data_IF_035665128796
#
_entry.id   IF_035665128796
#
_cell.length_a   1.000
_cell.length_b   1.000
_cell.length_c   1.000
_cell.angle_alpha   90.00
_cell.angle_beta   90.00
_cell.angle_gamma   90.00
#
_symmetry.space_group_name_H-M   'P 1'
#
loop_
_entity.id
_entity.type
_entity.pdbx_description
1 polymer ?
#
# COMPACT_ATOMS: atom_id res chain seq x y z
N UNK A 1 0.59 3.03 6.48
CA UNK A 1 -0.87 2.92 5.40
C UNK A 1 -0.80 1.31 4.96
N UNK A 2 0.41 1.03 3.85
CA UNK A 2 0.44 -0.28 3.04
C UNK A 2 0.09 -1.88 4.10
N UNK A 3 0.49 -1.69 5.22
CA UNK A 3 -0.37 -3.03 5.99
C UNK A 3 -1.30 -3.08 6.00
N UNK A 4 -2.34 -2.15 6.39
CA UNK A 4 -4.02 -2.41 6.33
C UNK A 4 -4.50 -2.81 4.75
N UNK A 5 -3.83 -1.87 3.49
CA UNK A 5 -4.23 -2.73 2.63
C UNK A 5 -4.07 -4.06 2.43
N UNK A 6 -2.98 -4.71 2.85
CA UNK A 6 -2.30 -5.98 2.44
C UNK A 6 -3.24 -6.81 2.98
N UNK A 7 -3.92 -6.82 4.55
CA UNK A 7 -4.52 -7.26 5.70
C UNK A 7 -6.26 -6.96 4.72
N UNK A 8 -6.96 -6.12 4.46
CA UNK A 8 -8.04 -6.01 3.64
C UNK A 8 -7.79 -6.50 2.26
N UNK A 9 -6.66 -6.56 1.66
CA UNK A 9 -6.49 -7.67 0.16
C UNK A 9 -6.35 -8.76 0.64
N UNK A 10 -6.06 -9.49 1.74
CA UNK A 10 -5.96 -10.73 2.33
C UNK A 10 -7.61 -11.36 2.85
N UNK A 11 -7.96 -10.37 3.41
CA UNK A 11 -9.30 -10.62 3.78
C UNK A 11 -10.24 -10.49 2.70
N UNK A 12 -10.51 -9.97 1.46
CA UNK A 12 -11.61 -10.32 0.44
C UNK A 12 -11.46 -10.77 -0.72
N UNK A 13 -9.85 -11.59 -0.87
CA UNK A 13 -9.62 -12.17 -1.73
C UNK A 13 -10.01 -13.86 -1.47
N UNK A 14 -10.09 -14.10 0.05
CA UNK A 14 -10.68 -15.46 0.55
C UNK A 14 -11.85 -15.25 0.96
N UNK A 15 -12.71 -14.07 0.70
CA UNK A 15 -14.07 -13.87 1.57
C UNK A 15 -15.06 -14.85 1.67
N UNK A 16 -15.08 -15.70 0.84
CA UNK A 16 -15.90 -17.02 0.58
C UNK A 16 -15.24 -18.82 1.42
N UNK A 17 -14.42 -18.25 1.78
CA UNK A 17 -13.04 -19.20 2.83
C UNK A 17 -13.24 -20.51 1.84
N UNK A 18 -13.64 -20.99 0.35
CA UNK A 18 -13.39 -21.81 -0.16
C UNK A 18 -12.10 -21.76 -1.33
N UNK A 19 -11.50 -22.95 -1.24
CA UNK A 19 -10.14 -22.20 -3.02
C UNK A 19 -10.64 -23.62 -3.91
N UNK A 20 -10.53 -22.89 -5.01
CA UNK A 20 -10.65 -24.00 -6.09
C UNK A 20 -9.64 -23.00 -6.80
N UNK A 21 -9.57 -23.91 -7.72
CA UNK A 21 -8.87 -24.02 -8.77
C UNK A 21 -9.25 -22.48 -9.97
N UNK A 22 -10.36 -22.81 -10.27
CA UNK A 22 -11.50 -22.22 -10.91
C UNK A 22 -11.54 -20.67 -10.52
N UNK A 23 -12.32 -20.57 -9.18
CA UNK A 23 -12.38 -19.55 -8.21
C UNK A 23 -11.21 -18.91 -8.38
N UNK A 24 -10.03 -19.10 -8.20
CA UNK A 24 -8.60 -18.74 -8.31
C UNK A 24 -8.06 -17.83 -9.43
N UNK A 25 -8.10 -18.55 -10.68
CA UNK A 25 -7.94 -18.81 -11.54
C UNK A 25 -8.98 -16.95 -11.96
N UNK A 26 -10.18 -17.02 -11.59
CA UNK A 26 -11.20 -16.02 -12.15
C UNK A 26 -10.74 -14.82 -11.30
N UNK A 27 -10.20 -15.23 -9.98
CA UNK A 27 -10.00 -14.06 -9.14
C UNK A 27 -8.21 -13.53 -10.01
N UNK A 28 -7.48 -14.51 -10.17
CA UNK A 28 -6.05 -13.78 -11.12
C UNK A 28 -6.65 -12.85 -11.66
N UNK A 29 -7.67 -13.19 -13.00
CA UNK A 29 -7.68 -12.41 -13.86
C UNK A 29 -8.43 -11.23 -13.77
N UNK A 30 -9.10 -11.47 -12.63
CA UNK A 30 -10.05 -9.83 -12.65
C UNK A 30 -8.71 -9.14 -11.73
N UNK A 31 -8.01 -9.58 -11.21
CA UNK A 31 -6.97 -8.77 -10.99
C UNK A 31 -5.87 -7.97 -11.60
N UNK A 32 -5.60 -9.24 -13.11
CA UNK A 32 -4.57 -8.50 -13.92
C UNK A 32 -5.42 -7.37 -15.00
N UNK A 33 -6.79 -7.26 -14.88
CA UNK A 33 -7.82 -6.67 -15.64
C UNK A 33 -7.90 -4.68 -14.25
N UNK A 34 -7.99 -4.95 -13.45
CA UNK A 34 -7.86 -4.26 -12.51
C UNK A 34 -6.79 -3.84 -11.37
N UNK A 35 -6.17 -4.42 -11.49
CA UNK A 35 -4.23 -3.75 -10.96
C UNK A 35 -3.54 -4.03 -12.09
N UNK A 36 -3.10 -4.94 -13.02
CA UNK A 36 -1.97 -4.98 -13.54
C UNK A 36 -2.21 -4.08 -14.74
N UNK A 37 -3.29 -4.24 -15.50
CA UNK A 37 -3.54 -3.09 -16.68
C UNK A 37 -3.37 -2.03 -16.42
N UNK A 38 -3.68 -1.24 -14.79
CA UNK A 38 -3.38 0.24 -14.38
C UNK A 38 -2.48 0.21 -14.39
N UNK A 39 -1.56 -0.64 -13.78
CA UNK A 39 -0.07 -0.31 -13.28
C UNK A 39 1.03 -0.48 -14.11
N UNK A 40 0.45 -0.89 -15.41
CA UNK A 40 1.21 -0.86 -16.60
C UNK A 40 0.85 0.25 -16.93
N UNK A 41 -0.06 0.71 -17.58
CA UNK A 41 -0.25 2.18 -18.19
C UNK A 41 0.14 3.57 -17.67
N UNK A 42 -0.17 3.36 -16.21
CA UNK A 42 0.58 4.38 -15.59
C UNK A 42 1.77 4.44 -15.38
N UNK A 43 2.77 3.47 -15.41
CA UNK A 43 4.20 3.48 -15.68
C UNK A 43 4.60 4.02 -17.04
N UNK A 44 3.73 3.41 -17.98
CA UNK A 44 4.00 3.81 -19.26
C UNK A 44 4.07 5.53 -19.33
N UNK A 45 3.14 6.23 -18.85
CA UNK A 45 2.44 7.38 -18.95
C UNK A 45 3.24 7.91 -18.25
N UNK A 46 3.70 7.59 -17.34
CA UNK A 46 5.06 8.68 -16.63
C UNK A 46 6.58 8.49 -16.74
N UNK A 47 6.71 7.26 -17.79
CA UNK A 47 8.16 7.46 -18.57
C UNK A 47 7.70 8.42 -19.84
N UNK A 48 6.49 8.18 -20.34
CA UNK A 48 6.33 9.18 -21.40
C UNK A 48 6.47 11.03 -21.27
N UNK A 49 5.52 11.46 -19.76
CA UNK A 49 5.82 12.72 -19.75
C UNK A 49 7.62 13.10 -19.00
N UNK A 50 7.87 11.77 -18.16
CA UNK A 50 9.38 12.36 -18.39
C UNK A 50 10.44 12.12 -19.37
N UNK A 51 10.07 11.42 -20.19
CA UNK A 51 10.73 11.31 -21.76
C UNK A 51 10.38 13.09 -22.37
N UNK A 52 9.22 13.09 -22.24
CA UNK A 52 9.05 14.75 -23.05
C UNK A 52 9.61 15.79 -22.08
N UNK A 53 9.89 15.84 -20.29
CA UNK A 53 9.88 16.84 -19.47
C UNK A 53 11.70 16.75 -19.78
N UNK A 54 12.39 15.55 -19.89
CA UNK A 54 13.52 15.54 -20.10
C UNK A 54 14.07 16.33 -21.30
N UNK A 55 13.48 16.04 -22.68
CA UNK A 55 13.74 16.69 -23.37
C UNK A 55 13.65 17.94 -23.88
N UNK A 56 12.57 18.80 -22.66
CA UNK A 56 12.54 20.27 -22.82
C UNK A 56 12.96 20.37 -21.63
N UNK A 57 13.65 20.20 -20.43
CA UNK A 57 13.88 20.68 -19.55
C UNK A 57 15.04 19.79 -19.12
N UNK A 58 16.21 19.41 -19.68
CA UNK A 58 17.26 18.35 -19.17
C UNK A 58 17.46 18.24 -18.07
N UNK A 59 17.74 19.39 -16.89
CA UNK A 59 18.18 19.29 -15.65
C UNK A 59 17.01 19.26 -14.76
N UNK A 60 15.94 19.43 -14.94
CA UNK A 60 14.94 19.23 -14.32
C UNK A 60 14.49 17.48 -13.92
N UNK A 61 14.18 16.43 -14.84
CA UNK A 61 14.62 15.11 -14.16
C UNK A 61 15.54 14.86 -13.34
N UNK A 62 15.42 14.86 -12.17
CA UNK A 62 16.58 14.16 -11.34
C UNK A 62 16.29 12.96 -10.85
N UNK A 63 14.80 12.08 -11.34
CA UNK A 63 14.33 10.65 -10.96
C UNK A 63 15.22 9.54 -11.22
N UNK A 64 15.63 9.55 -12.31
CA UNK A 64 16.72 8.81 -12.50
C UNK A 64 18.22 9.59 -13.12
N UNK A 65 19.29 8.93 -12.59
CA UNK A 65 20.55 8.99 -13.07
C UNK A 65 21.46 9.03 -13.99
N UNK A 66 20.71 8.58 -15.20
CA UNK A 66 20.70 8.42 -16.64
C UNK A 66 19.76 8.51 -17.64
N UNK A 67 19.95 9.45 -18.49
CA UNK A 67 18.90 9.76 -19.18
C UNK A 67 18.35 8.75 -20.25
N UNK A 68 17.30 9.64 -20.35
CA UNK A 68 16.14 8.17 -21.07
C UNK A 68 16.43 7.44 -22.37
N UNK A 69 16.79 8.62 -23.13
CA UNK A 69 17.46 8.45 -24.67
C UNK A 69 18.57 7.40 -24.46
N UNK A 70 19.62 7.24 -23.33
CA UNK A 70 20.27 6.03 -23.24
C UNK A 70 19.59 4.86 -22.80
N UNK A 71 18.86 4.47 -22.39
CA UNK A 71 18.51 3.49 -21.72
C UNK A 71 18.45 2.20 -22.34
N UNK A 72 19.00 0.99 -21.76
CA UNK A 72 18.61 -0.36 -22.06
C UNK A 72 18.00 -0.68 -22.35
N UNK A 73 16.94 -2.23 -23.08
CA UNK A 73 16.40 -2.81 -23.03
C UNK A 73 15.75 -3.30 -21.59
N UNK A 74 17.26 -3.55 -20.50
CA UNK A 74 16.67 -3.97 -19.25
C UNK A 74 16.45 -2.41 -18.42
N UNK A 75 16.95 -1.68 -18.63
CA UNK A 75 16.33 -0.33 -18.02
C UNK A 75 15.05 0.05 -17.65
N UNK A 76 14.49 -0.18 -19.89
CA UNK A 76 13.33 -0.16 -19.36
C UNK A 76 12.27 -0.99 -18.70
N UNK A 77 12.42 -2.43 -18.51
CA UNK A 77 12.09 -3.28 -17.67
C UNK A 77 12.01 -3.22 -16.49
N UNK A 78 13.39 -2.24 -16.02
CA UNK A 78 13.29 -2.01 -13.99
C UNK A 78 12.76 -1.30 -14.38
N UNK A 79 11.95 -0.29 -14.64
CA UNK A 79 10.99 0.78 -14.65
C UNK A 79 9.50 0.22 -14.02
N UNK A 80 9.32 -0.87 -13.91
CA UNK A 80 8.24 -1.87 -14.04
C UNK A 80 8.29 -2.38 -13.05
N UNK A 81 9.70 -2.81 -12.60
CA UNK A 81 10.13 -3.56 -11.12
C UNK A 81 10.84 -2.73 -10.30
N UNK A 82 11.87 -2.36 -10.24
CA UNK A 82 12.72 -1.92 -9.24
C UNK A 82 14.09 -0.84 -10.40
N UNK A 83 13.91 0.27 -9.87
CA UNK A 83 14.66 0.90 -10.21
C UNK A 83 15.88 1.66 -9.65
N UNK A 84 16.13 0.60 -8.39
CA UNK A 84 17.22 0.80 -7.32
C UNK A 84 18.75 0.92 -8.43
N UNK A 85 18.99 0.41 -9.61
CA UNK A 85 20.08 0.88 -10.11
C UNK A 85 20.32 1.70 -11.13
N UNK A 86 18.64 2.25 -11.04
CA UNK A 86 18.92 2.99 -12.22
C UNK A 86 18.20 4.61 -11.40
N UNK A 87 17.69 4.63 -10.70
CA UNK A 87 17.37 5.25 -9.76
C UNK A 87 18.64 5.98 -8.93
N UNK A 88 17.77 7.34 -8.02
CA UNK A 88 18.68 7.94 -7.13
C UNK A 88 19.50 6.85 -6.44
N UNK A 89 21.13 7.21 -5.98
CA UNK A 89 21.97 6.61 -5.10
C UNK A 89 20.75 6.37 -3.52
N UNK A 90 20.84 4.75 -3.19
CA UNK A 90 20.38 4.79 -2.30
C UNK A 90 18.85 4.18 -2.11
N UNK A 91 18.65 3.50 -3.67
CA UNK A 91 17.27 3.51 -4.35
C UNK A 91 16.35 2.47 -3.54
N UNK A 92 15.31 2.81 -3.12
CA UNK A 92 14.07 2.55 -3.07
C UNK A 92 13.90 1.02 -4.12
N UNK A 93 13.68 0.08 -3.34
CA UNK A 93 13.87 -1.13 -4.14
C UNK A 93 11.75 -1.44 -4.64
N UNK A 94 11.85 -0.32 -5.61
CA UNK A 94 10.18 0.00 -6.14
C UNK A 94 10.41 0.43 -7.51
N UNK A 95 9.08 0.11 -8.53
CA UNK A 95 8.77 0.74 -9.88
C UNK A 95 9.10 2.30 -10.08
N UNK A 96 9.30 2.78 -11.24
CA UNK A 96 9.43 4.04 -11.16
C UNK A 96 8.27 5.07 -10.75
N UNK A 97 7.09 4.61 -10.45
CA UNK A 97 5.95 4.84 -9.84
C UNK A 97 5.99 4.95 -8.52
N UNK A 98 6.63 5.07 -8.02
CA UNK A 98 7.22 4.76 -6.18
C UNK A 98 5.66 4.02 -5.11
N UNK A 99 4.74 4.88 -5.28
CA UNK A 99 3.49 4.58 -4.80
C UNK A 99 3.44 2.64 -4.82
N UNK A 100 3.30 2.52 -6.48
CA UNK A 100 3.14 1.14 -7.19
C UNK A 100 4.07 0.26 -6.65
N UNK A 101 4.77 0.31 -5.71
CA UNK A 101 5.43 -0.87 -5.19
C UNK A 101 4.65 -2.10 -4.19
N UNK A 102 3.62 -1.44 -3.71
CA UNK A 102 2.31 -2.10 -2.81
C UNK A 102 1.44 -2.92 -4.12
N UNK A 103 1.22 -2.40 -5.35
CA UNK A 103 0.33 -2.92 -5.88
C UNK A 103 1.16 -4.26 -6.67
N UNK A 104 2.67 -3.97 -7.19
CA UNK A 104 3.34 -5.04 -7.87
C UNK A 104 3.64 -6.44 -6.89
N UNK A 105 4.02 -5.79 -5.58
CA UNK A 105 3.68 -7.29 -4.35
C UNK A 105 2.87 -7.36 -4.28
N UNK A 106 1.73 -7.32 -3.99
CA UNK A 106 0.10 -8.01 -4.10
C UNK A 106 -0.20 -8.24 -5.49
N UNK A 107 0.34 -8.06 -6.36
CA UNK A 107 0.43 -8.89 -7.32
C UNK A 107 1.01 -10.49 -7.31
N UNK A 108 2.49 -9.98 -7.03
CA UNK A 108 2.53 -11.42 -6.61
C UNK A 108 2.46 -12.24 -5.66
N UNK A 109 1.95 -11.59 -4.09
CA UNK A 109 1.38 -11.89 -3.35
C UNK A 109 0.07 -13.32 -3.81
N UNK A 110 -0.58 -12.56 -4.76
CA UNK A 110 -1.28 -13.17 -4.90
C UNK A 110 -1.30 -14.55 -6.58
N UNK A 111 -0.15 -14.24 -6.94
CA UNK A 111 0.15 -15.88 -7.11
C UNK A 111 0.17 -16.95 -6.52
N UNK A 112 0.57 -16.22 -5.19
CA UNK A 112 1.38 -17.06 -4.20
C UNK A 112 0.27 -17.85 -3.37
N UNK A 113 -0.96 -17.47 -3.52
CA UNK A 113 -2.27 -17.49 -2.76
C UNK A 113 -2.50 -18.80 -2.24
N UNK A 114 -2.64 -20.20 -3.73
CA UNK A 114 -2.62 -21.23 -3.61
C UNK A 114 -1.90 -21.95 -2.06
N UNK A 115 -0.57 -21.53 -2.45
CA UNK A 115 0.92 -21.99 -1.01
C UNK A 115 -0.09 -21.52 0.07
N UNK A 116 -0.30 -19.81 -0.08
CA UNK A 116 -0.48 -19.23 1.33
C UNK A 116 -1.73 -19.89 2.26
N UNK A 117 -2.93 -20.06 1.12
CA UNK A 117 -4.37 -20.52 1.56
C UNK A 117 -4.13 -22.15 2.15
N UNK A 118 -2.76 -23.49 1.64
CA UNK A 118 -2.72 -24.58 2.43
C UNK A 118 -1.97 -24.37 3.83
N UNK A 119 -1.05 -23.55 3.71
CA UNK A 119 -0.46 -23.32 5.13
C UNK A 119 -1.03 -22.33 5.77
N UNK A 120 -2.39 -21.34 5.85
CA UNK A 120 -3.24 -20.86 6.63
C UNK A 120 -4.34 -21.77 7.25
N UNK A 121 -4.37 -23.15 6.26
CA UNK A 121 -5.37 -23.78 6.31
C UNK A 121 -5.18 -24.89 7.14
N UNK A 122 -4.25 -25.27 7.09
CA UNK A 122 -3.47 -26.59 8.21
C UNK A 122 -2.95 -25.53 9.66
N UNK A 123 -2.68 -24.42 9.41
CA UNK A 123 -2.52 -23.69 10.48
C UNK A 123 -3.80 -23.45 11.27
N UNK A 124 -5.15 -23.01 10.66
CA UNK A 124 -5.88 -23.09 10.93
C UNK A 124 -6.69 -24.38 12.02
N UNK A 125 -6.53 -25.90 11.20
CA UNK A 125 -6.68 -26.99 12.07
C UNK A 125 -6.37 -26.94 13.57
N UNK A 126 -4.81 -26.49 13.61
CA UNK A 126 -4.18 -26.40 15.18
C UNK A 126 -4.86 -25.72 15.93
N UNK A 127 -3.92 -25.48 17.30
CA UNK A 127 -4.32 -24.82 18.39
C UNK A 127 -4.42 -23.30 17.75
N UNK A 128 -5.29 -22.96 17.74
CA UNK A 128 -5.68 -21.16 17.79
C UNK A 128 -4.46 -20.50 18.33
N UNK A 129 -4.31 -20.95 19.51
CA UNK A 129 -2.63 -20.25 20.35
C UNK A 129 -1.98 -20.43 19.65
N UNK A 130 -1.67 -21.55 19.15
CA UNK A 130 0.05 -21.50 18.55
C UNK A 130 -0.17 -20.74 17.56
N UNK A 131 -1.33 -20.66 16.76
CA UNK A 131 -1.44 -20.03 15.26
C UNK A 131 -1.18 -18.34 15.50
N UNK A 132 -1.14 -17.57 16.78
CA UNK A 132 -1.36 -16.06 17.23
C UNK A 132 0.07 -16.06 17.41
N UNK A 133 0.74 -17.34 18.43
CA UNK A 133 1.86 -16.98 18.54
C UNK A 133 2.94 -16.93 17.91
N UNK A 134 2.78 -18.15 16.66
CA UNK A 134 3.58 -18.56 15.25
C UNK A 134 3.60 -16.98 14.84
N UNK A 135 1.83 -16.21 14.36
CA UNK A 135 2.18 -14.62 13.79
C UNK A 135 2.73 -13.98 14.38
N UNK A 136 2.65 -13.58 15.75
CA UNK A 136 3.28 -12.29 16.51
C UNK A 136 5.07 -13.02 16.14
N UNK A 137 5.35 -14.05 16.68
CA UNK A 137 6.31 -14.38 16.23
C UNK A 137 6.90 -13.90 14.86
N UNK A 138 6.48 -14.23 13.74
CA UNK A 138 6.51 -13.85 12.64
C UNK A 138 6.78 -12.68 12.36
N UNK A 139 5.83 -11.78 12.98
CA UNK A 139 6.09 -10.27 12.81
C UNK A 139 7.07 -9.45 13.23
N UNK A 140 7.57 -10.31 14.94
CA UNK A 140 8.85 -9.71 15.48
C UNK A 140 9.94 -10.23 14.50
N UNK A 141 9.92 -11.52 13.92
CA UNK A 141 11.00 -12.51 13.27
C UNK A 141 11.44 -11.06 12.09
N UNK A 142 10.09 -10.34 11.43
CA UNK A 142 10.17 -9.78 9.90
C UNK A 142 11.57 -8.62 10.09
N UNK A 143 11.44 -8.11 11.28
CA UNK A 143 12.64 -7.20 11.64
C UNK A 143 13.46 -7.34 11.11
N UNK A 144 14.19 -8.75 10.95
CA UNK A 144 15.55 -8.86 10.39
C UNK A 144 15.52 -9.50 8.48
N UNK A 145 14.24 -9.56 8.52
CA UNK A 145 13.83 -9.88 6.91
C UNK A 145 14.31 -8.49 6.05
N UNK A 146 15.08 -9.02 5.28
CA UNK A 146 15.23 -8.63 3.79
C UNK A 146 14.29 -8.28 3.23
N UNK A 147 13.53 -7.20 2.21
CA UNK A 147 12.47 -7.33 1.51
C UNK A 147 13.24 -7.68 0.17
N UNK A 148 12.17 -8.42 -0.71
CA UNK A 148 13.42 -8.80 -2.03
C UNK A 148 12.07 -7.60 -3.25
N UNK A 149 12.49 -7.20 -4.08
CA UNK A 149 11.28 -6.47 -5.22
C UNK A 149 10.65 -7.64 -5.58
N UNK A 150 9.46 -7.23 -5.31
CA UNK A 150 8.12 -8.02 -5.75
C UNK A 150 7.56 -8.70 -4.64
N UNK A 151 8.41 -9.00 -3.25
CA UNK A 151 7.52 -9.91 -2.66
C UNK A 151 8.48 -9.00 -1.06
N UNK A 152 7.39 -8.03 -0.48
CA UNK A 152 7.73 -7.70 0.49
C UNK A 152 7.42 -8.99 2.09
N UNK A 153 8.13 -8.79 2.98
CA UNK A 153 7.62 -9.62 3.93
C UNK A 153 6.15 -9.44 4.35
N UNK A 154 6.62 -7.90 4.81
CA UNK A 154 5.73 -7.49 6.08
C UNK A 154 4.25 -7.56 5.00
N UNK A 155 3.93 -7.52 3.57
CA UNK A 155 2.94 -7.68 2.42
C UNK A 155 2.55 -9.11 2.88
N UNK A 156 3.08 -10.18 2.53
CA UNK A 156 2.97 -11.75 3.08
C UNK A 156 2.52 -11.09 4.16
N UNK A 157 3.05 -11.16 5.82
CA UNK A 157 2.38 -11.33 6.78
C UNK A 157 1.12 -10.96 6.83
N UNK A 158 0.95 -9.37 6.42
CA UNK A 158 -0.68 -8.91 6.64
C UNK A 158 -1.43 -9.34 5.65
N UNK A 159 -1.05 -9.70 4.39
CA UNK A 159 -2.15 -10.53 4.00
C UNK A 159 -2.84 -11.44 4.35
N UNK A 160 -1.60 -12.64 5.04
CA UNK A 160 -1.99 -13.54 5.32
C UNK A 160 -2.86 -13.53 6.46
N UNK A 161 -2.91 -12.74 7.55
CA UNK A 161 -3.56 -12.35 9.26
C UNK A 161 -4.75 -11.68 8.11
N UNK A 162 -4.99 -10.99 7.20
CA UNK A 162 -6.40 -10.69 6.57
C UNK A 162 -6.91 -12.29 5.77
N UNK A 163 -6.53 -13.09 5.47
CA UNK A 163 -6.87 -14.00 4.81
C UNK A 163 -7.05 -14.99 5.85
N UNK A 164 -6.47 -15.03 6.73
CA UNK A 164 -6.55 -16.08 8.38
C UNK A 164 -8.18 -16.14 8.77
N UNK A 165 -8.83 -14.94 9.05
CA UNK A 165 -9.67 -14.78 9.54
C UNK A 165 -10.98 -15.18 8.40
N UNK A 166 -10.73 -15.06 6.98
CA UNK A 166 -11.77 -14.96 6.25
C UNK A 166 -11.54 -16.83 5.54
N UNK A 167 -10.53 -17.59 5.72
CA UNK A 167 -10.47 -18.57 5.45
C UNK A 167 -11.48 -19.67 6.82
N UNK A 168 -11.17 -18.97 7.89
CA UNK A 168 -11.89 -19.72 9.30
C UNK A 168 -13.06 -19.34 9.27
N UNK A 169 -13.91 -18.04 7.88
CA UNK A 169 -15.61 -18.17 8.35
C UNK A 169 -15.45 -16.89 9.96
N UNK A 170 -14.50 -16.49 10.16
CA UNK A 170 -14.61 -15.84 11.38
C UNK A 170 -14.67 -14.10 11.23
N UNK A 171 -15.74 -13.39 12.05
CA UNK A 171 -15.60 -12.02 11.64
C UNK A 171 -14.55 -11.82 12.45
N UNK A 172 -13.83 -11.02 11.66
CA UNK A 172 -12.26 -10.14 12.65
C UNK A 172 -12.94 -9.06 13.85
N UNK A 173 -14.15 -8.64 13.58
CA UNK A 173 -14.69 -7.78 14.57
C UNK A 173 -14.51 -8.38 15.13
N UNK A 174 -15.98 -9.65 15.35
CA UNK A 174 -16.15 -10.34 16.74
C UNK A 174 -15.11 -10.50 17.32
N UNK A 175 -14.14 -10.85 17.05
CA UNK A 175 -13.12 -11.32 18.07
C UNK A 175 -12.29 -10.36 18.42
N UNK A 176 -11.63 -9.53 17.53
CA UNK A 176 -11.07 -8.21 18.02
C UNK A 176 -11.62 -6.35 18.90
N UNK A 177 -12.96 -7.03 18.57
CA UNK A 177 -13.72 -5.67 19.11
C UNK A 177 -13.57 -5.64 20.71
N UNK A 178 -13.45 -6.94 21.81
CA UNK A 178 -13.32 -6.24 22.76
C UNK A 178 -11.68 -6.53 23.18
N UNK A 179 -11.05 -6.31 22.40
CA UNK A 179 -9.45 -6.62 22.88
C UNK A 179 -8.77 -5.18 21.91
N UNK A 180 -9.87 -3.42 21.62
CA UNK A 180 -9.52 -2.83 20.47
C UNK A 180 -8.35 -1.43 21.33
N UNK A 181 -8.18 -1.59 23.04
CA UNK A 181 -7.61 -0.91 23.90
C UNK A 181 -6.51 -1.38 23.60
N UNK A 182 -6.52 -2.85 24.03
CA UNK A 182 -5.01 -3.48 24.08
C UNK A 182 -4.33 -3.37 22.97
N UNK A 183 -4.94 -3.40 21.69
CA UNK A 183 -4.31 -3.19 20.46
C UNK A 183 -3.74 -1.91 20.10
N UNK A 184 -4.52 -1.21 21.42
CA UNK A 184 -3.63 0.69 21.02
C UNK A 184 -2.60 0.73 21.88
N UNK A 185 -2.42 -0.04 23.14
CA UNK A 185 -1.59 0.29 23.92
C UNK A 185 -0.14 -0.85 23.66
N UNK A 186 -0.71 -1.90 22.84
CA UNK A 186 0.29 -2.89 22.31
C UNK A 186 0.79 -2.60 20.89
N UNK A 187 0.05 -1.67 20.19
CA UNK A 187 1.02 -0.73 19.13
C UNK A 187 1.87 0.73 19.83
N UNK A 188 1.72 1.17 20.87
CA UNK A 188 2.28 2.05 21.95
C UNK A 188 3.84 1.03 21.96
N UNK A 189 3.73 0.35 22.93
CA UNK A 189 4.75 -1.02 23.58
C UNK A 189 5.51 -1.02 22.31
N UNK A 190 4.81 -1.55 20.73
CA UNK A 190 5.62 -1.90 19.80
C UNK A 190 6.25 -0.76 19.06
N UNK A 191 5.76 0.37 19.27
CA UNK A 191 6.41 1.29 19.15
C UNK A 191 7.66 1.53 19.75
N UNK A 192 7.51 1.58 20.84
CA UNK A 192 8.67 1.94 22.25
C UNK A 192 9.94 0.46 21.95
N UNK A 193 9.94 -0.54 21.21
CA UNK A 193 10.71 -1.17 21.16
C UNK A 193 11.20 -1.60 19.70
N UNK A 194 10.80 -0.52 18.83
CA UNK A 194 11.30 0.38 17.57
C UNK A 194 11.02 -1.15 16.70
N UNK A 195 9.32 -2.02 16.80
CA UNK A 195 9.02 -2.97 16.13
C UNK A 195 7.87 -2.81 15.26
N UNK A 196 8.03 -2.01 14.25
CA UNK A 196 6.95 -1.21 12.95
C UNK A 196 5.50 -2.18 12.59
N UNK A 197 6.25 -3.46 12.51
CA UNK A 197 4.89 -4.65 12.18
C UNK A 197 4.45 -4.92 13.11
N UNK A 198 4.66 -5.18 14.31
CA UNK A 198 3.79 -5.35 15.77
C UNK A 198 3.06 -4.35 15.89
N UNK A 199 3.32 -2.89 16.01
CA UNK A 199 2.74 -1.43 15.91
C UNK A 199 1.92 -1.77 14.78
N UNK A 200 1.71 -1.71 13.24
CA UNK A 200 1.03 -1.82 12.48
C UNK A 200 -0.62 -3.14 13.18
N UNK A 201 -0.18 -4.22 14.04
CA UNK A 201 -0.52 -5.49 13.93
C UNK A 201 -2.02 -4.81 14.95
N UNK A 202 -1.02 -4.14 16.08
CA UNK A 202 -1.72 -3.25 17.19
C UNK A 202 -3.23 -2.10 16.85
N UNK A 203 -2.25 -1.58 15.74
CA UNK A 203 -3.07 -0.34 14.94
C UNK A 203 -4.47 -1.07 13.59
N UNK A 204 -4.17 -2.15 13.52
CA UNK A 204 -5.59 -2.57 12.73
C UNK A 204 -6.47 -3.09 13.63
N UNK A 205 -6.07 -3.91 14.32
CA UNK A 205 -6.96 -3.92 15.56
C UNK A 205 -7.55 -2.61 16.16
N UNK A 206 -7.14 -1.81 16.55
CA UNK A 206 -8.03 -0.81 17.02
C UNK A 206 -8.52 0.54 15.80
N UNK A 207 -7.90 0.32 14.92
CA UNK A 207 -8.74 1.60 14.25
C UNK A 207 -9.77 0.43 13.32
N UNK A 208 -10.06 -0.27 12.94
CA UNK A 208 -11.01 -1.72 12.31
C UNK A 208 -12.16 -1.68 13.36
N UNK A 209 -11.81 -2.32 14.60
CA UNK A 209 -12.84 -1.95 15.58
C UNK A 209 -13.57 -0.63 15.52
N UNK A 210 -12.73 0.40 15.97
CA UNK A 210 -13.14 1.89 15.98
C UNK A 210 -14.10 2.43 15.41
N UNK A 211 -13.18 2.14 13.99
CA UNK A 211 -14.25 2.73 12.13
C UNK A 211 -15.78 2.02 12.15
N UNK A 212 -14.92 0.31 12.88
CA UNK A 212 -16.84 -0.16 12.56
C UNK A 212 -17.89 -0.16 13.44
N UNK A 213 -17.37 0.28 14.46
CA UNK A 213 -18.30 0.76 15.76
C UNK A 213 -18.87 1.86 15.71
N UNK A 214 -18.38 2.67 14.55
CA UNK A 214 -18.47 4.23 14.27
C UNK A 214 -19.62 4.11 13.05
N UNK A 215 -19.64 2.95 12.36
CA UNK A 215 -20.09 3.24 11.05
C UNK A 215 -21.78 2.12 11.55
N UNK A 216 -22.02 1.62 12.53
CA UNK A 216 -22.95 0.86 13.41
C UNK A 216 -23.51 1.59 13.82
N UNK A 217 -23.28 2.19 14.84
CA UNK A 217 -23.61 3.87 15.05
C UNK A 217 -24.73 4.52 14.50
N UNK A 218 -23.82 4.75 13.16
CA UNK A 218 -24.11 5.83 12.13
C UNK A 218 -25.65 5.04 11.53
N UNK A 219 -25.45 3.81 11.20
CA UNK A 219 -26.35 3.11 10.39
C UNK A 219 -27.34 2.78 11.69
N UNK A 220 -27.24 2.73 12.36
CA UNK A 220 -28.26 2.47 13.83
C UNK A 220 -29.30 3.97 14.20
N UNK A 221 -28.64 4.91 13.81
CA UNK A 221 -29.19 6.73 13.87
C UNK A 221 -29.88 6.98 12.51
N UNK A 222 -29.34 5.88 11.62
CA UNK A 222 -30.40 6.36 10.29
C UNK A 222 -29.05 7.43 9.35
N UNK A 223 -28.69 7.98 10.12
CA UNK A 223 -27.06 8.64 9.52
C UNK A 223 -26.89 7.51 8.35
N UNK A 224 -26.40 8.58 6.84
CA UNK A 224 -25.63 7.80 5.76
C UNK A 224 -24.50 7.77 6.27
N UNK A 225 -23.39 6.63 6.33
CA UNK A 225 -22.21 6.59 6.31
C UNK A 225 -21.65 7.63 5.61
N UNK A 226 -20.81 8.72 6.32
CA UNK A 226 -20.54 9.71 5.72
C UNK A 226 -20.54 10.15 4.00
N UNK A 227 -21.50 11.45 3.56
CA UNK A 227 -21.59 11.38 2.31
C UNK A 227 -20.62 11.34 1.74
N UNK A 228 -19.59 10.98 1.31
CA UNK A 228 -18.87 11.48 0.61
C UNK A 228 -19.01 11.34 -0.73
N UNK A 229 -18.56 12.80 -1.36
CA UNK A 229 -18.82 13.30 -2.83
C UNK A 229 -18.48 11.61 -3.68
N UNK A 230 -19.22 11.20 -4.56
CA UNK A 230 -18.96 10.58 -5.52
C UNK A 230 -17.75 10.45 -6.18
N UNK A 231 -17.21 11.70 -6.35
CA UNK A 231 -16.16 12.22 -7.26
C UNK A 231 -15.07 11.46 -6.49
N UNK A 232 -14.90 11.47 -4.91
CA UNK A 232 -13.88 11.33 -4.32
C UNK A 232 -14.16 9.48 -4.41
N UNK A 233 -14.87 9.34 -4.38
CA UNK A 233 -14.61 7.65 -4.45
C UNK A 233 -14.57 7.42 -5.73
N UNK A 234 -14.88 7.95 -6.43
CA UNK A 234 -14.46 7.05 -7.97
C UNK A 234 -12.99 7.60 -8.31
N UNK A 235 -12.56 8.89 -7.42
CA UNK A 235 -10.97 9.10 -8.28
C UNK A 235 -10.41 8.65 -7.50
N UNK A 236 -10.52 7.89 -6.38
CA UNK A 236 -9.48 7.11 -4.91
C UNK A 236 -8.16 6.30 -5.97
N UNK A 237 -8.43 5.65 -7.14
CA UNK A 237 -7.03 4.94 -7.63
C UNK A 237 -6.51 5.97 -8.43
N UNK A 238 -6.99 7.04 -9.23
CA UNK A 238 -6.59 8.12 -10.04
C UNK A 238 -5.67 8.73 -8.72
N UNK A 239 -6.24 9.74 -7.84
CA UNK A 239 -5.46 10.11 -6.71
C UNK A 239 -3.99 9.23 -6.65
N UNK A 240 -4.61 8.08 -5.43
CA UNK A 240 -3.16 7.28 -5.71
C UNK A 240 -2.27 7.37 -6.10
N UNK A 241 -2.52 7.10 -7.84
CA UNK A 241 -1.40 6.95 -9.06
C UNK A 241 -0.94 8.47 -9.20
N UNK A 242 -1.81 9.61 -9.19
CA UNK A 242 -1.08 10.73 -9.76
C UNK A 242 -0.61 11.58 -8.89
N UNK A 243 -0.56 11.35 -7.04
CA UNK A 243 -0.54 11.98 -6.31
C UNK A 243 1.47 11.66 -6.55
N UNK A 244 1.87 11.25 -6.57
CA UNK A 244 3.40 10.77 -6.95
C UNK A 244 4.19 11.93 -7.52
N UNK A 245 3.20 12.42 -9.25
CA UNK A 245 3.43 13.30 -9.62
C UNK A 245 3.68 14.84 -9.41
N UNK A 246 2.19 15.05 -9.14
CA UNK A 246 1.91 16.44 -8.21
C UNK A 246 2.96 16.48 -6.98
N UNK A 247 3.41 15.58 -5.87
CA UNK A 247 4.52 15.94 -5.07
C UNK A 247 5.62 15.98 -5.15
N UNK A 248 6.09 15.38 -6.70
CA UNK A 248 7.56 15.43 -7.08
C UNK A 248 7.47 16.33 -7.64
N UNK A 249 6.64 17.70 -8.22
CA UNK A 249 6.71 18.80 -9.21
C UNK A 249 6.77 19.47 -7.79
N UNK A 250 6.14 19.28 -6.89
CA UNK A 250 6.27 20.61 -5.72
C UNK A 250 7.35 20.18 -5.20
N UNK A 251 8.01 19.20 -4.76
CA UNK A 251 9.49 18.96 -4.36
C UNK A 251 10.44 19.34 -5.22
N UNK A 252 10.48 19.09 -6.34
CA UNK A 252 11.35 19.91 -7.32
C UNK A 252 11.26 21.44 -7.53
N UNK A 253 9.96 21.79 -7.18
CA UNK A 253 10.08 23.96 -7.31
C UNK A 253 10.66 23.62 -5.50
N UNK A 254 10.49 23.72 -4.57
CA UNK A 254 11.19 23.71 -3.51
C UNK A 254 12.78 23.35 -3.23
N UNK A 255 13.37 22.53 -4.32
CA UNK A 255 14.68 22.01 -4.36
C UNK A 255 15.09 23.29 -4.83
N UNK A 256 14.94 23.70 -5.98
CA UNK A 256 15.53 24.51 -6.96
C UNK A 256 15.51 26.02 -6.39
N UNK A 257 14.90 26.04 -4.70
CA UNK A 257 14.74 27.61 -4.75
C UNK A 257 13.70 28.44 -5.22
N UNK A 258 13.05 27.97 -6.18
CA UNK A 258 11.92 28.64 -6.49
C UNK A 258 10.90 29.21 -5.60
N UNK A 259 10.21 28.41 -4.68
CA UNK A 259 9.54 28.46 -3.13
C UNK A 259 10.91 28.41 -2.49
N UNK A 260 11.33 29.30 -1.58
CA UNK A 260 11.96 28.98 -0.16
C UNK A 260 10.86 29.58 1.13
N UNK A 261 11.00 29.00 1.60
CA UNK A 261 10.54 29.03 3.32
C UNK A 261 11.47 29.95 4.49
N UNK A 262 11.02 30.73 4.19
CA UNK A 262 11.65 32.08 5.10
C UNK A 262 11.89 32.03 6.51
N UNK A 263 10.92 30.65 7.14
CA UNK A 263 10.95 30.50 8.50
C UNK A 263 10.27 29.40 8.25
N UNK A 264 9.90 29.18 10.07
CA UNK A 264 9.38 27.77 10.32
C UNK A 264 7.62 28.04 10.02
N UNK A 265 7.01 28.83 9.98
CA UNK A 265 5.67 29.30 9.70
C UNK A 265 5.85 28.69 8.25
N UNK A 266 6.48 29.85 7.48
CA UNK A 266 6.40 29.15 5.94
C UNK A 266 6.71 27.57 5.64
N UNK A 267 7.42 27.08 6.10
CA UNK A 267 7.66 25.60 6.06
C UNK A 267 6.85 24.67 6.61
N UNK A 268 6.15 25.05 7.54
CA UNK A 268 4.56 24.31 8.46
C UNK A 268 3.43 24.66 7.44
N UNK A 269 3.39 25.66 6.72
CA UNK A 269 2.06 26.06 5.99
C UNK A 269 2.76 25.62 4.70
N UNK A 270 3.62 25.17 3.99
CA UNK A 270 4.11 24.49 2.71
C UNK A 270 3.65 23.13 2.99
N UNK A 271 4.18 22.60 4.21
CA UNK A 271 3.58 21.09 4.60
C UNK A 271 2.16 20.88 4.64
N UNK A 272 1.57 21.80 5.40
CA UNK A 272 -0.18 21.53 5.42
C UNK A 272 -0.55 21.39 4.01
N UNK A 273 0.00 22.62 3.05
CA UNK A 273 -0.80 23.07 2.00
C UNK A 273 -0.66 21.58 0.74
N UNK A 274 0.93 20.91 0.98
CA UNK A 274 0.94 20.53 0.31
C UNK A 274 0.42 19.24 -0.47
N UNK A 275 -0.41 18.38 0.90
CA UNK A 275 -1.53 17.23 0.47
C UNK A 275 -2.79 17.90 -0.12
N UNK A 276 -3.26 19.08 0.48
CA UNK A 276 -4.02 19.80 -0.19
C UNK A 276 -4.19 19.58 -1.88
N UNK A 277 -3.17 20.54 -2.03
CA UNK A 277 -2.99 21.07 -3.55
C UNK A 277 -2.77 19.53 -3.82
N UNK A 278 -1.81 19.01 -3.95
CA UNK A 278 -1.78 17.24 -4.33
C UNK A 278 -3.14 16.90 -4.50
N UNK A 279 -4.37 16.94 -3.36
CA UNK A 279 -5.38 16.07 -3.91
C UNK A 279 -6.60 17.07 -4.74
N UNK A 280 -6.32 18.35 -4.65
CA UNK A 280 -7.06 19.01 -5.44
C UNK A 280 -7.12 19.25 -6.83
N UNK A 281 -5.27 19.20 -6.82
CA UNK A 281 -5.17 18.40 -8.27
C UNK A 281 -4.97 17.43 -9.09
N UNK A 282 -5.06 16.60 -7.91
CA UNK A 282 -5.61 14.87 -8.76
C UNK A 282 -6.41 14.89 -8.54
N UNK A 283 -7.81 15.49 -7.88
CA UNK A 283 -9.26 15.36 -8.44
C UNK A 283 -9.48 16.04 -9.73
N UNK A 284 -9.36 16.97 -9.67
CA UNK A 284 -9.62 18.46 -10.69
C UNK A 284 -8.83 17.67 -11.84
N UNK A 285 -8.09 16.89 -12.10
CA UNK A 285 -7.40 16.36 -13.56
C UNK A 285 -8.35 15.53 -13.84
N UNK A 286 -9.10 14.35 -12.64
CA UNK A 286 -9.82 13.26 -12.95
C UNK A 286 -10.97 13.78 -13.54
#
# INVERSE_FOLDING_TARGET
ANPFFFFISGSLFFKEGLFSKELYLHKLQRRAFSLLLPYILWISTYLFLLSVAEGILPNWTAIVHKPIESFSFTDWLLCFWDISKIGPQGGIAAPLVIPFWYIRDLMVICLFTPIIYKVLHWLANERKEISILLFFALLYASRWAENLPGLSVQGLLFFSFGAFFSIKQIKFIDVMRPLKWGGLFFAIFAWQINCANLMYAGLIVFTVSTTTRILERRKQQNKLAFPLPLVLINSTFFVFAFHSIVLGGILTILKRGIVVPHNELEAFLIYILSPVIMLTVSVGVH
#
